data_IF_201164852412
#
_entry.id   IF_201164852412
#
_cell.length_a   1.000
_cell.length_b   1.000
_cell.length_c   1.000
_cell.angle_alpha   90.00
_cell.angle_beta   90.00
_cell.angle_gamma   90.00
#
_symmetry.space_group_name_H-M   'P 1'
#
loop_
_entity.id
_entity.type
_entity.pdbx_description
1 polymer ?
#
# COMPACT_ATOMS: atom_id res chain seq x y z
N UNK A 1 24.42 15.12 8.18
CA UNK A 1 23.67 13.60 8.11
C UNK A 1 22.35 14.21 9.15
N UNK A 2 21.10 14.23 8.00
CA UNK A 2 20.15 14.47 8.43
C UNK A 2 19.74 13.45 9.23
N UNK A 3 18.60 13.51 10.07
CA UNK A 3 17.78 12.81 11.45
C UNK A 3 16.32 12.15 10.65
N UNK A 4 15.81 12.60 9.78
CA UNK A 4 14.40 12.28 9.57
C UNK A 4 13.42 11.59 10.70
N UNK A 5 13.14 12.28 11.37
CA UNK A 5 11.69 11.78 12.77
C UNK A 5 10.52 11.91 12.52
N UNK A 6 9.47 10.86 12.73
CA UNK A 6 8.15 11.39 11.99
C UNK A 6 7.21 11.30 13.42
N UNK A 7 6.25 12.48 13.06
CA UNK A 7 5.09 12.10 14.51
C UNK A 7 3.59 12.36 13.56
N UNK A 8 2.93 11.58 14.03
CA UNK A 8 1.17 11.19 14.07
C UNK A 8 0.19 11.78 14.78
N UNK A 9 -0.65 12.78 14.18
CA UNK A 9 -1.79 13.49 14.95
C UNK A 9 -2.82 12.67 14.48
N UNK A 10 -4.41 13.10 15.69
CA UNK A 10 -5.29 12.33 15.84
C UNK A 10 -5.85 13.25 16.74
N UNK A 11 -7.53 13.74 16.46
CA UNK A 11 -8.37 14.79 17.32
C UNK A 11 -9.61 13.89 17.73
N UNK A 12 -9.99 14.01 19.10
CA UNK A 12 -11.34 13.80 19.32
C UNK A 12 -12.29 14.89 19.68
N UNK A 13 -13.19 15.47 19.63
CA UNK A 13 -14.49 16.38 19.75
C UNK A 13 -14.09 17.81 19.57
N UNK A 14 -15.71 18.45 18.65
CA UNK A 14 -15.86 19.63 18.49
C UNK A 14 -15.83 20.49 17.43
N UNK A 15 -13.89 20.47 16.74
CA UNK A 15 -13.73 21.16 15.63
C UNK A 15 -13.31 19.72 14.32
N UNK A 16 -14.27 20.67 13.49
CA UNK A 16 -14.76 20.30 12.02
C UNK A 16 -13.24 20.51 11.04
N UNK A 17 -11.77 20.41 11.13
CA UNK A 17 -11.41 20.22 10.08
C UNK A 17 -12.09 19.17 9.46
N UNK A 18 -11.68 19.76 7.64
CA UNK A 18 -12.20 19.74 6.36
C UNK A 18 -10.88 18.70 5.86
N UNK A 19 -10.65 17.05 5.94
CA UNK A 19 -10.25 15.69 5.30
C UNK A 19 -9.40 15.68 6.55
N UNK A 20 -9.05 13.93 6.69
CA UNK A 20 -7.97 13.39 7.17
C UNK A 20 -7.30 13.41 8.24
N UNK A 21 -7.78 12.92 9.80
CA UNK A 21 -7.47 12.87 10.69
C UNK A 21 -5.92 12.27 10.98
N UNK A 22 -5.63 11.61 9.90
CA UNK A 22 -3.74 11.17 10.04
C UNK A 22 -3.04 12.09 9.48
N UNK A 23 -1.94 12.81 10.36
CA UNK A 23 -1.25 13.35 9.43
C UNK A 23 0.07 12.63 9.94
N UNK A 24 1.25 13.21 9.22
CA UNK A 24 2.63 12.63 9.47
C UNK A 24 3.27 13.90 9.23
N UNK A 25 4.40 14.20 10.20
CA UNK A 25 4.96 15.42 10.26
C UNK A 25 6.82 14.86 10.01
N UNK A 26 7.80 15.04 9.50
CA UNK A 26 9.09 14.66 9.01
C UNK A 26 9.82 15.61 9.89
N UNK A 27 10.75 15.33 10.50
CA UNK A 27 11.72 16.41 10.65
C UNK A 27 12.97 15.68 11.02
N UNK A 28 13.75 16.44 10.55
CA UNK A 28 15.58 16.41 10.33
C UNK A 28 15.88 16.60 11.20
N UNK A 29 15.70 16.86 12.46
CA UNK A 29 16.49 16.74 13.91
C UNK A 29 15.50 16.06 15.03
N UNK A 30 16.15 14.91 15.67
CA UNK A 30 15.48 14.38 16.92
C UNK A 30 14.75 14.91 17.93
N UNK A 31 15.42 16.31 18.01
CA UNK A 31 15.46 17.21 19.44
C UNK A 31 14.01 18.19 18.93
N UNK A 32 14.31 18.52 17.96
CA UNK A 32 12.55 19.48 17.10
C UNK A 32 11.75 18.39 17.37
N UNK A 33 11.45 16.98 16.70
CA UNK A 33 10.62 16.13 16.71
C UNK A 33 10.07 15.89 18.07
N UNK A 34 10.68 15.87 18.97
CA UNK A 34 10.81 15.74 20.94
C UNK A 34 9.80 16.88 21.32
N UNK A 35 10.43 18.59 21.00
CA UNK A 35 9.80 19.75 21.28
C UNK A 35 8.86 19.55 20.98
N UNK A 36 8.23 19.25 19.58
CA UNK A 36 7.11 19.54 19.11
C UNK A 36 6.28 18.44 19.32
N UNK A 37 6.74 16.96 19.88
CA UNK A 37 5.45 16.07 20.51
C UNK A 37 5.14 16.85 21.67
N UNK A 38 6.02 17.36 22.62
CA UNK A 38 5.76 17.99 23.67
C UNK A 38 4.71 19.40 23.60
N UNK A 39 4.71 19.90 22.92
CA UNK A 39 3.71 21.14 22.53
C UNK A 39 2.60 20.82 22.28
N UNK A 40 2.19 20.10 20.86
CA UNK A 40 1.22 19.36 20.10
C UNK A 40 -0.12 19.07 20.89
N UNK A 41 0.25 18.39 22.20
CA UNK A 41 -0.92 18.22 23.07
C UNK A 41 -1.63 19.26 23.66
N UNK A 42 -0.57 20.90 23.68
CA UNK A 42 -1.29 21.89 24.61
C UNK A 42 -1.81 22.88 23.51
N UNK A 43 -1.41 22.88 22.34
CA UNK A 43 -2.11 23.46 21.32
C UNK A 43 -3.29 22.94 20.54
N UNK A 44 -3.45 21.41 20.94
CA UNK A 44 -4.52 20.78 20.42
C UNK A 44 -5.74 21.23 21.80
N UNK A 45 -5.38 21.22 22.84
CA UNK A 45 -6.13 21.50 23.79
C UNK A 45 -6.62 22.99 23.93
N UNK A 46 -5.98 23.67 23.37
CA UNK A 46 -6.44 25.13 23.06
C UNK A 46 -7.78 25.06 22.18
N UNK A 47 -8.04 24.20 20.89
CA UNK A 47 -8.57 23.68 20.07
C UNK A 47 -10.04 22.91 21.24
N UNK A 48 -10.05 22.16 22.24
CA UNK A 48 -11.30 21.68 22.99
C UNK A 48 -10.50 20.17 22.35
N UNK A 49 -9.19 19.86 21.73
CA UNK A 49 -8.84 18.59 21.41
C UNK A 49 -8.04 17.86 21.98
N UNK A 50 -8.17 16.45 22.06
CA UNK A 50 -7.06 15.78 22.62
C UNK A 50 -6.50 14.60 22.01
N UNK A 51 -5.24 14.77 21.85
CA UNK A 51 -4.33 13.49 20.90
C UNK A 51 -4.18 12.40 22.00
N UNK A 52 -4.76 10.94 20.95
CA UNK A 52 -4.99 9.72 21.44
C UNK A 52 -2.94 9.27 21.74
N UNK A 53 -2.32 8.94 23.04
CA UNK A 53 -1.17 8.51 22.94
C UNK A 53 -0.74 7.25 22.53
N UNK A 54 -1.56 6.25 21.96
CA UNK A 54 -1.05 5.49 20.92
C UNK A 54 -1.20 5.21 19.67
N UNK A 55 -1.80 6.61 19.16
CA UNK A 55 -1.65 6.50 17.59
C UNK A 55 -0.90 7.95 17.14
N UNK A 56 -0.18 8.45 18.22
CA UNK A 56 0.87 9.69 18.20
C UNK A 56 2.29 8.92 18.75
N UNK A 57 2.76 9.12 17.98
CA UNK A 57 3.92 7.96 18.08
C UNK A 57 5.51 8.56 17.19
N UNK A 58 6.56 8.38 17.98
CA UNK A 58 7.78 8.74 17.46
C UNK A 58 8.42 8.02 16.64
N UNK A 59 8.74 8.25 15.33
CA UNK A 59 9.51 6.78 14.66
C UNK A 59 10.71 7.44 13.84
N UNK A 60 11.58 6.81 14.54
CA UNK A 60 13.29 6.88 13.59
C UNK A 60 13.18 6.01 12.40
N UNK A 61 13.74 6.63 11.01
CA UNK A 61 13.79 6.00 10.49
C UNK A 61 15.27 5.74 10.04
N UNK A 62 16.48 5.71 10.58
CA UNK A 62 17.72 5.58 10.97
C UNK A 62 18.31 4.04 11.32
N UNK A 63 17.50 3.45 12.50
CA UNK A 63 17.77 2.39 13.07
C UNK A 63 18.25 1.51 12.38
N UNK A 64 19.07 0.20 12.92
CA UNK A 64 19.36 -0.63 12.21
C UNK A 64 18.68 -1.39 11.41
N UNK A 65 18.88 -2.08 10.86
CA UNK A 65 18.39 -2.96 9.98
C UNK A 65 18.37 -4.19 10.75
N UNK A 66 16.93 -4.43 11.62
CA UNK A 66 16.56 -5.69 12.63
C UNK A 66 15.54 -4.97 13.76
N UNK A 67 15.59 -3.77 14.29
CA UNK A 67 15.17 -3.25 14.98
C UNK A 67 13.64 -2.29 14.58
N UNK A 68 12.88 -2.88 16.04
CA UNK A 68 11.04 -2.79 15.49
C UNK A 68 11.08 -1.05 15.80
N UNK A 69 11.13 -0.34 14.43
CA UNK A 69 10.56 0.79 14.33
C UNK A 69 10.95 1.71 13.04
N UNK A 70 12.31 1.00 11.90
CA UNK A 70 12.23 1.55 10.87
C UNK A 70 11.18 1.85 9.74
N UNK A 71 10.20 1.70 9.90
CA UNK A 71 8.91 1.95 8.81
C UNK A 71 7.79 2.21 9.84
N UNK A 72 6.82 2.71 8.54
CA UNK A 72 5.68 3.08 9.38
C UNK A 72 4.17 2.79 8.22
N UNK A 73 3.07 2.64 8.41
CA UNK A 73 2.25 2.25 7.55
C UNK A 73 1.04 3.24 7.92
N UNK A 74 1.03 4.53 6.17
CA UNK A 74 0.52 5.15 6.39
C UNK A 74 -0.54 5.16 5.10
N UNK A 75 -1.55 5.34 4.97
CA UNK A 75 -2.58 5.90 3.57
C UNK A 75 -2.19 4.16 3.19
N UNK A 76 -2.35 3.25 3.55
CA UNK A 76 -2.15 2.13 2.94
C UNK A 76 -0.84 1.57 2.29
N UNK A 77 0.01 2.56 2.61
CA UNK A 77 1.65 2.11 2.15
C UNK A 77 2.58 2.09 3.34
N UNK A 78 3.57 1.17 3.69
CA UNK A 78 4.69 1.32 4.77
C UNK A 78 5.89 2.36 3.83
N UNK A 79 5.89 3.30 4.69
CA UNK A 79 7.06 4.07 4.38
C UNK A 79 8.37 3.31 5.00
N UNK A 80 9.12 3.44 4.44
CA UNK A 80 11.33 3.21 5.09
C UNK A 80 12.17 3.93 4.21
N UNK A 81 13.24 4.06 4.74
CA UNK A 81 14.24 4.60 4.07
C UNK A 81 15.16 3.53 3.79
N UNK A 82 15.63 3.82 2.35
CA UNK A 82 16.51 2.90 1.81
C UNK A 82 17.18 3.66 0.38
N UNK A 83 18.31 3.40 0.44
CA UNK A 83 19.59 3.40 -0.49
C UNK A 83 18.81 3.45 -1.92
N UNK A 84 18.73 4.69 -2.66
CA UNK A 84 18.82 4.93 -3.82
C UNK A 84 19.69 3.93 -5.10
N UNK A 85 19.56 3.89 -6.04
CA UNK A 85 20.61 3.51 -7.30
C UNK A 85 21.56 4.18 -7.05
N UNK A 86 21.51 5.75 -7.24
CA UNK A 86 22.77 6.61 -6.80
C UNK A 86 23.37 6.99 -5.47
N UNK A 87 22.89 6.06 -4.47
CA UNK A 87 23.57 6.05 -3.59
C UNK A 87 23.05 7.21 -2.56
N UNK A 88 21.90 7.90 -2.70
CA UNK A 88 21.32 8.60 -1.54
C UNK A 88 20.24 8.11 -1.09
N UNK A 89 20.24 8.57 0.49
CA UNK A 89 18.88 7.98 1.09
C UNK A 89 17.50 8.54 0.73
N UNK A 90 16.58 7.52 0.72
CA UNK A 90 15.47 7.93 -0.02
C UNK A 90 14.42 7.51 0.50
N UNK A 91 12.99 7.94 1.17
CA UNK A 91 11.85 7.54 1.50
C UNK A 91 11.33 6.37 0.08
N UNK A 92 11.23 5.44 0.71
CA UNK A 92 10.74 4.16 -0.27
C UNK A 92 9.37 3.66 0.03
N UNK A 93 8.43 3.78 -0.30
CA UNK A 93 7.51 3.27 -0.07
C UNK A 93 6.71 2.16 -0.90
N UNK A 94 6.32 1.07 0.05
CA UNK A 94 5.59 0.22 -0.51
C UNK A 94 4.26 -0.32 -0.15
N UNK A 95 3.44 -0.96 -0.59
CA UNK A 95 2.03 -1.69 -0.50
C UNK A 95 2.16 -2.13 0.93
N UNK A 96 0.98 -1.66 2.15
CA UNK A 96 1.67 -2.51 3.50
C UNK A 96 1.13 -3.87 3.28
N UNK A 97 1.80 -4.92 3.84
CA UNK A 97 1.51 -5.71 3.71
C UNK A 97 0.02 -6.22 4.02
N UNK A 98 -0.68 -6.23 5.26
CA UNK A 98 -2.11 -5.58 5.76
C UNK A 98 -3.16 -5.59 4.21
N UNK A 99 -2.72 -4.33 3.80
CA UNK A 99 -3.42 -3.94 2.44
C UNK A 99 -3.24 -5.18 1.20
N UNK A 100 -2.17 -5.35 1.12
CA UNK A 100 -1.91 -6.32 -0.15
C UNK A 100 -2.96 -7.62 0.47
N UNK A 101 -2.73 -8.34 1.17
CA UNK A 101 -3.39 -9.67 2.15
C UNK A 101 -4.94 -9.11 1.54
N UNK A 102 -5.30 -8.20 2.43
CA UNK A 102 -6.88 -7.80 2.47
C UNK A 102 -7.48 -7.84 0.51
N UNK A 103 -6.67 -6.87 -0.30
CA UNK A 103 -6.94 -6.91 -1.10
C UNK A 103 -6.29 -8.70 -2.48
N UNK A 104 -5.73 -9.34 -2.14
CA UNK A 104 -5.85 -10.39 -2.25
C UNK A 104 -6.79 -11.96 -1.70
N UNK A 105 -6.92 -11.31 -0.84
CA UNK A 105 -8.55 -11.93 -0.14
C UNK A 105 -9.61 -11.72 -0.89
N UNK A 106 -10.07 -10.02 -0.93
CA UNK A 106 -11.00 -9.95 -1.51
C UNK A 106 -11.13 -10.40 -3.09
N UNK A 107 -9.98 -10.13 -3.84
CA UNK A 107 -9.83 -10.83 -5.32
C UNK A 107 -10.37 -12.00 -5.12
N UNK A 108 -9.62 -12.82 -4.26
CA UNK A 108 -9.96 -14.25 -4.16
C UNK A 108 -11.57 -14.82 -3.64
N UNK A 109 -11.97 -14.02 -2.84
CA UNK A 109 -13.84 -14.04 -2.44
C UNK A 109 -14.24 -14.08 -3.72
N UNK A 110 -14.51 -12.82 -4.62
CA UNK A 110 -15.00 -12.70 -5.64
C UNK A 110 -14.91 -13.46 -6.84
N UNK A 111 -13.33 -14.20 -6.84
CA UNK A 111 -13.28 -15.24 -7.69
C UNK A 111 -14.90 -16.46 -7.43
N UNK A 112 -14.36 -16.86 -6.11
CA UNK A 112 -15.08 -17.81 -5.97
C UNK A 112 -16.45 -17.84 -5.82
N UNK A 113 -17.07 -16.99 -5.58
CA UNK A 113 -18.42 -16.70 -5.46
C UNK A 113 -18.98 -16.86 -6.70
N UNK A 114 -17.87 -15.89 -8.00
CA UNK A 114 -18.66 -15.81 -9.09
C UNK A 114 -18.06 -17.06 -10.12
N UNK A 115 -17.60 -18.16 -9.46
CA UNK A 115 -17.01 -19.27 -10.55
C UNK A 115 -17.96 -19.69 -11.23
N UNK A 116 -19.08 -19.10 -11.57
CA UNK A 116 -20.13 -20.00 -12.19
C UNK A 116 -20.18 -19.48 -13.65
N UNK A 117 -20.00 -18.11 -14.04
CA UNK A 117 -19.45 -17.24 -15.12
C UNK A 117 -18.73 -17.14 -16.01
N UNK A 118 -18.67 -17.10 -17.31
CA UNK A 118 -18.31 -17.34 -18.74
C UNK A 118 -17.09 -16.18 -18.04
N UNK A 119 -15.29 -17.20 -18.80
CA UNK A 119 -13.90 -17.09 -18.62
C UNK A 119 -13.82 -15.62 -18.48
N UNK A 120 -14.14 -14.95 -20.01
CA UNK A 120 -14.14 -13.90 -20.52
C UNK A 120 -15.27 -12.50 -19.67
N UNK A 121 -16.46 -12.75 -19.34
CA UNK A 121 -16.53 -11.87 -18.54
C UNK A 121 -15.85 -11.97 -17.05
N UNK A 122 -15.61 -12.94 -16.36
CA UNK A 122 -14.95 -12.76 -15.02
C UNK A 122 -13.54 -11.78 -15.14
N UNK A 123 -12.70 -12.36 -15.94
CA UNK A 123 -11.74 -12.01 -16.33
C UNK A 123 -11.60 -9.85 -16.89
N UNK A 124 -12.48 -10.12 -17.26
CA UNK A 124 -12.58 -8.39 -17.66
C UNK A 124 -13.62 -7.41 -16.53
N UNK A 125 -14.55 -8.11 -15.37
CA UNK A 125 -14.61 -8.00 -13.70
C UNK A 125 -13.39 -7.85 -13.20
N UNK A 126 -12.60 -9.04 -13.22
CA UNK A 126 -11.34 -9.35 -12.87
C UNK A 126 -10.04 -7.95 -13.34
N UNK A 127 -10.08 -7.19 -14.24
CA UNK A 127 -9.57 -6.14 -14.72
C UNK A 127 -9.56 -4.90 -14.25
N UNK A 128 -10.70 -4.48 -13.95
CA UNK A 128 -11.59 -3.38 -13.42
C UNK A 128 -10.86 -3.48 -11.80
N UNK A 129 -10.89 -4.53 -11.25
CA UNK A 129 -10.28 -4.70 -9.93
C UNK A 129 -8.70 -4.41 -9.64
N UNK A 130 -8.26 -4.94 -10.56
CA UNK A 130 -6.58 -5.10 -11.19
C UNK A 130 -6.39 -3.35 -11.46
N UNK A 131 -7.06 -2.85 -12.47
CA UNK A 131 -6.82 -1.54 -12.64
C UNK A 131 -6.90 -0.24 -11.46
N UNK A 132 -7.93 -0.59 -10.59
CA UNK A 132 -8.16 0.11 -9.50
C UNK A 132 -7.10 -0.12 -8.48
N UNK A 133 -6.50 -1.20 -8.68
CA UNK A 133 -5.31 -1.51 -7.51
C UNK A 133 -3.95 -0.56 -8.13
N UNK A 134 -3.98 -1.28 -9.52
CA UNK A 134 -2.30 -0.01 -10.04
C UNK A 134 -3.15 0.94 -9.92
N UNK A 135 -3.77 2.26 -10.25
CA UNK A 135 -4.27 3.02 -10.10
C UNK A 135 -3.85 4.12 -8.87
N UNK A 136 -3.78 2.93 -7.78
CA UNK A 136 -4.02 3.47 -6.55
C UNK A 136 -2.22 3.09 -6.21
N UNK A 137 -1.97 2.13 -5.93
CA UNK A 137 -0.95 1.59 -5.33
C UNK A 137 0.55 1.51 -6.60
N UNK A 138 -0.07 1.71 -7.66
CA UNK A 138 0.78 2.20 -9.01
C UNK A 138 1.94 3.39 -8.34
N UNK A 139 3.10 3.30 -7.67
CA UNK A 139 3.67 4.03 -7.39
C UNK A 139 5.31 3.44 -7.81
N UNK A 140 6.05 4.98 -7.96
CA UNK A 140 7.76 4.07 -7.82
C UNK A 140 8.00 3.76 -6.85
N UNK A 141 8.87 3.11 -6.92
CA UNK A 141 9.49 1.66 -5.98
C UNK A 141 8.57 0.63 -5.10
N UNK A 142 7.06 0.80 -5.81
CA UNK A 142 6.28 -0.07 -5.41
C UNK A 142 6.05 -1.55 -6.81
N UNK A 143 6.56 -1.73 -7.85
CA UNK A 143 6.76 -2.74 -8.57
C UNK A 143 6.68 -4.20 -8.22
N UNK A 144 7.30 -4.26 -7.17
CA UNK A 144 7.79 -5.57 -6.76
C UNK A 144 6.24 -6.08 -6.19
N UNK A 145 5.10 -5.25 -5.58
CA UNK A 145 4.09 -5.66 -4.85
C UNK A 145 2.96 -5.81 -5.88
N UNK A 146 3.57 -5.24 -6.24
CA UNK A 146 2.25 -5.06 -7.84
C UNK A 146 2.51 -6.72 -8.23
N UNK A 147 3.54 -6.82 -8.73
CA UNK A 147 3.90 -8.11 -9.27
C UNK A 147 3.41 -9.07 -8.60
N UNK A 148 3.40 -9.21 -7.16
CA UNK A 148 3.15 -10.27 -6.14
C UNK A 148 1.62 -10.19 -6.10
N UNK A 149 0.72 -9.01 -6.25
CA UNK A 149 -0.50 -8.71 -6.26
C UNK A 149 -1.04 -9.69 -7.77
N UNK A 150 -0.68 -9.16 -9.02
CA UNK A 150 -1.04 -9.84 -9.91
C UNK A 150 -0.63 -11.81 -10.27
N UNK A 151 0.74 -12.33 -9.77
CA UNK A 151 0.96 -13.45 -9.43
C UNK A 151 0.11 -14.48 -8.74
N UNK A 152 -0.20 -13.33 -7.36
CA UNK A 152 -1.75 -14.11 -6.45
C UNK A 152 -2.82 -14.12 -7.43
N UNK A 153 -3.62 -13.02 -8.03
CA UNK A 153 -4.70 -13.10 -8.43
C UNK A 153 -5.23 -14.42 -9.51
N UNK A 154 -3.69 -14.17 -10.63
CA UNK A 154 -3.17 -15.19 -11.95
C UNK A 154 -3.25 -16.56 -10.67
N UNK A 155 -2.76 -17.03 -10.22
CA UNK A 155 -2.95 -18.04 -8.86
C UNK A 155 -3.94 -18.54 -8.63
N UNK A 156 -4.90 -17.40 -7.80
CA UNK A 156 -6.23 -17.85 -7.27
C UNK A 156 -7.57 -18.03 -8.76
N UNK A 157 -7.19 -17.42 -9.50
CA UNK A 157 -8.22 -17.90 -10.97
C UNK A 157 -7.74 -19.10 -11.14
N UNK A 158 -6.50 -19.59 -11.57
CA UNK A 158 -6.54 -20.45 -11.78
C UNK A 158 -6.62 -22.12 -10.73
N UNK A 159 -6.30 -21.91 -9.15
CA UNK A 159 -7.09 -22.50 -8.13
C UNK A 159 -8.34 -22.61 -8.45
N UNK A 160 -9.55 -21.56 -8.82
CA UNK A 160 -10.77 -21.53 -8.58
C UNK A 160 -11.29 -21.82 -9.67
N UNK A 161 -10.64 -22.11 -10.91
CA UNK A 161 -11.28 -22.32 -12.58
C UNK A 161 -10.61 -23.89 -12.32
N UNK A 162 -10.05 -23.97 -11.76
CA UNK A 162 -9.98 -25.82 -11.80
C UNK A 162 -10.90 -26.68 -10.72
N UNK A 163 -11.07 -25.90 -9.34
CA UNK A 163 -11.98 -26.33 -8.60
C UNK A 163 -13.65 -26.03 -8.93
N UNK A 164 -14.23 -25.45 -10.42
CA UNK A 164 -15.39 -25.43 -11.04
C UNK A 164 -16.03 -26.91 -11.40
N UNK A 165 -15.47 -27.57 -11.59
CA UNK A 165 -15.58 -29.09 -12.27
C UNK A 165 -15.61 -29.08 -13.74
N UNK A 166 -15.62 -29.94 -14.18
CA UNK A 166 -15.06 -30.38 -15.58
C UNK A 166 -14.31 -31.41 -16.21
N UNK A 167 -14.51 -31.97 -17.17
CA UNK A 167 -13.69 -33.26 -17.89
C UNK A 167 -12.36 -32.72 -17.96
N UNK A 168 -11.94 -31.37 -17.79
CA UNK A 168 -10.18 -31.41 -18.44
C UNK A 168 -9.97 -31.00 -17.20
N UNK A 169 -8.55 -31.20 -16.53
CA UNK A 169 -7.90 -29.93 -15.61
C UNK A 169 -7.04 -29.22 -16.84
N UNK A 170 -7.06 -27.93 -16.35
CA UNK A 170 -6.45 -27.24 -16.53
C UNK A 170 -4.91 -27.14 -15.68
N UNK A 171 -3.69 -27.63 -16.78
CA UNK A 171 -2.55 -27.08 -16.47
C UNK A 171 -1.91 -25.47 -16.81
N UNK A 172 -0.96 -26.05 -15.56
CA UNK A 172 -0.21 -24.06 -15.59
C UNK A 172 -0.15 -23.11 -16.80
N UNK A 173 1.07 -24.07 -17.37
CA UNK A 173 1.32 -23.53 -18.58
C UNK A 173 0.02 -23.41 -19.77
N UNK A 174 -0.65 -23.79 -19.77
CA UNK A 174 -1.84 -23.76 -20.77
C UNK A 174 -2.90 -22.70 -20.49
N UNK A 175 -3.06 -22.58 -18.71
CA UNK A 175 -3.73 -21.31 -18.27
C UNK A 175 -2.83 -20.23 -18.89
N UNK A 176 -1.92 -20.35 -18.04
CA UNK A 176 -0.43 -18.98 -18.59
C UNK A 176 -0.96 -18.69 -19.98
N UNK A 177 -0.77 -19.09 -20.77
CA UNK A 177 -0.89 -18.74 -22.42
C UNK A 177 -1.94 -18.65 -22.56
N UNK A 178 -3.46 -19.29 -22.03
CA UNK A 178 -4.40 -18.71 -21.85
C UNK A 178 -4.84 -16.60 -21.65
N UNK A 179 -4.86 -16.88 -20.27
CA UNK A 179 -4.61 -15.78 -19.68
C UNK A 179 -3.42 -14.60 -20.36
N UNK A 180 -2.86 -14.91 -21.15
CA UNK A 180 -1.60 -13.81 -21.45
C UNK A 180 -1.88 -13.34 -23.07
N UNK A 181 -2.54 -14.51 -23.60
CA UNK A 181 -2.67 -14.79 -24.84
C UNK A 181 -4.26 -14.52 -25.74
N UNK A 182 -4.81 -14.91 -24.50
CA UNK A 182 -6.59 -14.62 -25.54
C UNK A 182 -7.25 -13.64 -24.93
N UNK A 183 -7.74 -13.92 -23.35
CA UNK A 183 -7.94 -13.02 -22.25
C UNK A 183 -7.29 -12.27 -21.44
N UNK A 184 -6.52 -11.49 -21.73
CA UNK A 184 -5.56 -10.89 -21.06
C UNK A 184 -5.72 -10.25 -19.57
N UNK A 185 -5.03 -10.53 -18.87
CA UNK A 185 -5.32 -10.29 -17.61
C UNK A 185 -4.21 -9.13 -17.07
N UNK A 186 -4.70 -7.78 -16.81
CA UNK A 186 -4.17 -6.73 -16.90
C UNK A 186 -2.58 -6.76 -15.87
N UNK A 187 -1.89 -6.24 -16.61
CA UNK A 187 -0.33 -6.55 -16.21
C UNK A 187 -0.26 -5.35 -15.15
N UNK A 188 1.04 -5.10 -14.21
CA UNK A 188 1.23 -4.32 -13.34
C UNK A 188 1.57 -3.32 -14.16
N UNK A 189 1.56 -1.81 -13.66
CA UNK A 189 1.77 -1.04 -14.32
C UNK A 189 2.45 0.34 -13.40
N UNK A 190 3.37 0.89 -13.36
CA UNK A 190 3.73 2.02 -12.48
C UNK A 190 2.72 3.29 -13.33
N UNK A 191 1.96 3.78 -12.61
CA UNK A 191 1.30 5.18 -13.01
C UNK A 191 1.63 6.43 -12.55
N UNK A 192 2.00 6.39 -11.10
CA UNK A 192 2.86 7.48 -10.49
C UNK A 192 4.04 7.74 -10.07
N UNK A 193 4.86 8.51 -10.96
CA UNK A 193 6.71 8.67 -11.25
C UNK A 193 6.49 9.58 -9.79
N UNK A 194 8.05 9.49 -9.17
CA UNK A 194 8.14 10.05 -8.29
C UNK A 194 9.00 11.84 -8.33
N UNK A 195 9.42 11.08 -10.08
CA UNK A 195 10.20 12.83 -10.71
C UNK A 195 9.30 13.51 -11.19
N UNK A 196 8.02 13.34 -11.08
CA UNK A 196 7.09 14.33 -11.49
C UNK A 196 6.21 15.34 -10.16
N UNK A 197 7.05 15.24 -9.23
CA UNK A 197 6.73 16.17 -8.39
C UNK A 197 7.82 17.68 -7.75
N UNK A 198 8.79 17.84 -8.59
CA UNK A 198 9.57 18.66 -9.15
C UNK A 198 9.86 19.31 -10.22
N UNK A 199 8.78 20.16 -9.99
CA UNK A 199 8.50 21.09 -11.04
C UNK A 199 7.82 22.12 -10.67
N UNK A 200 7.88 23.15 -9.30
CA UNK A 200 7.45 24.48 -9.17
C UNK A 200 8.83 24.64 -8.34
#
# INVERSE_FOLDING_TARGET
MSREVHVRCCEQLGGRFPGLTRRVLGFTDKSDAERVMAVLPKRFAKFGLTLHPEKTKLIDLNDKRGEKGRSFDFLGFTHFLSRSLKGYMVLKRKTSSKRLTRAISNVSNYIQSNRHMKLKDLITALNVKLRGHYNYYGVTFNSRSLENFYEAVKRRLFKWLNRRGGEVKLYWDRFSSLVDTWHTLLKPSIRHSYNSLKRT
#
